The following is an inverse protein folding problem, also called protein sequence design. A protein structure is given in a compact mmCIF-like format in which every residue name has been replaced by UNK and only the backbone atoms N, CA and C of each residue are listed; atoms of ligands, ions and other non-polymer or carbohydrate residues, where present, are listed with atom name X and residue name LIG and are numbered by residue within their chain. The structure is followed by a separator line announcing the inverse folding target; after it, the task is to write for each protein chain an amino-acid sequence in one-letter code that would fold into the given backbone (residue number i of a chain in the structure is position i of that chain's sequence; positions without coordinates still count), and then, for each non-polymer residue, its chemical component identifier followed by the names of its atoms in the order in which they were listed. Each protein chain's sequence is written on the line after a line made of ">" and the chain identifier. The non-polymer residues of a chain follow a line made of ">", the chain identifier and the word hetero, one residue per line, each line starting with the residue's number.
data_IF_102545966498
#
_entry.id   IF_102545966498
#
_cell.length_a   1.000
_cell.length_b   1.000
_cell.length_c   1.000
_cell.angle_alpha   90.00
_cell.angle_beta   90.00
_cell.angle_gamma   90.00
#
_symmetry.space_group_name_H-M   'P 1'
#
loop_
_entity.id
_entity.type
_entity.pdbx_description
1 polymer ?
#
# COMPACT_ATOMS: atom_id res chain seq x y z
N UNK A 1 -1.14 11.11 -4.79
CA UNK A 1 -1.29 10.65 -3.66
C UNK A 1 -0.38 10.80 -2.56
N UNK A 2 -1.13 10.69 -1.26
CA UNK A 2 -0.07 11.19 0.18
C UNK A 2 0.40 9.78 1.10
N UNK A 3 0.83 10.07 1.74
CA UNK A 3 1.44 8.78 2.85
C UNK A 3 1.82 9.58 3.63
N UNK A 4 1.41 8.91 4.95
CA UNK A 4 1.40 9.02 6.11
C UNK A 4 2.63 9.15 6.52
N UNK A 5 3.52 7.67 6.49
CA UNK A 5 4.95 7.57 7.25
C UNK A 5 5.24 6.32 6.33
N UNK A 6 6.67 6.46 6.23
CA UNK A 6 7.47 5.39 5.94
C UNK A 6 7.94 4.37 6.97
N UNK A 7 7.70 2.74 7.32
CA UNK A 7 8.65 2.43 8.16
C UNK A 7 9.88 1.46 8.18
N UNK A 8 10.65 1.75 8.14
CA UNK A 8 12.16 0.96 7.84
C UNK A 8 11.96 -0.56 8.71
N UNK A 9 12.32 -1.91 7.85
CA UNK A 9 13.04 -2.48 8.68
C UNK A 9 11.66 -3.45 9.82
N UNK A 10 10.64 -2.97 9.47
CA UNK A 10 9.20 -4.05 9.94
C UNK A 10 8.94 -5.24 9.78
N UNK A 11 8.88 -5.85 10.59
CA UNK A 11 8.48 -7.40 10.92
C UNK A 11 7.06 -7.32 10.85
N UNK A 12 6.13 -6.69 11.39
CA UNK A 12 5.02 -7.04 11.41
C UNK A 12 3.51 -6.56 10.83
N UNK A 13 4.15 -6.62 9.19
CA UNK A 13 3.36 -6.02 8.40
C UNK A 13 3.79 -6.94 7.53
N UNK A 14 3.90 -8.32 7.43
CA UNK A 14 4.07 -9.32 6.42
C UNK A 14 5.15 -10.27 7.02
N UNK A 15 5.62 -11.42 6.02
CA UNK A 15 6.85 -11.98 6.16
C UNK A 15 7.91 -11.48 5.76
N UNK A 16 9.22 -11.64 6.99
CA UNK A 16 10.38 -11.29 7.11
C UNK A 16 10.39 -9.74 7.36
N UNK A 17 11.69 -9.23 7.17
CA UNK A 17 11.52 -7.77 7.44
C UNK A 17 11.90 -6.98 6.06
N UNK A 18 10.34 -6.11 6.18
CA UNK A 18 10.27 -5.23 5.31
C UNK A 18 9.89 -3.78 5.16
N UNK A 19 10.08 -3.25 4.35
CA UNK A 19 9.83 -1.82 4.65
C UNK A 19 8.18 -1.54 4.31
N UNK A 20 7.86 -1.22 5.05
CA UNK A 20 5.94 -0.43 5.02
C UNK A 20 6.28 1.02 4.55
N UNK A 21 5.16 1.15 3.50
CA UNK A 21 4.64 2.50 2.89
C UNK A 21 2.94 2.99 3.55
N UNK A 22 3.17 3.63 4.83
CA UNK A 22 1.79 3.89 5.02
C UNK A 22 0.73 4.67 4.11
N UNK A 23 -0.06 4.18 3.47
CA UNK A 23 -1.02 5.37 2.72
C UNK A 23 -1.55 6.56 3.42
N UNK A 24 -1.65 7.32 2.83
CA UNK A 24 -3.23 7.97 3.18
C UNK A 24 -4.60 8.20 2.13
N UNK A 25 -5.74 8.32 2.81
CA UNK A 25 -7.00 8.16 2.60
C UNK A 25 -7.83 6.15 2.39
N UNK A 26 -8.84 6.65 2.60
CA UNK A 26 -9.83 5.40 3.08
C UNK A 26 -10.59 5.69 3.42
N UNK A 27 -11.83 5.12 2.45
CA UNK A 27 -13.19 5.30 2.45
C UNK A 27 -13.91 3.89 2.90
N UNK A 28 -13.42 3.21 3.34
CA UNK A 28 -13.99 2.33 3.90
C UNK A 28 -14.33 2.68 5.80
N UNK A 29 -13.82 3.37 6.48
CA UNK A 29 -14.35 3.91 8.08
C UNK A 29 -14.49 2.89 8.87
N UNK A 30 -13.93 1.96 9.26
CA UNK A 30 -14.08 0.97 9.75
C UNK A 30 -13.98 1.41 10.84
N UNK A 31 -15.06 0.91 12.15
CA UNK A 31 -15.16 0.81 13.55
C UNK A 31 -14.21 0.61 14.08
N UNK A 32 -13.24 -0.51 13.70
CA UNK A 32 -12.39 -0.82 14.74
C UNK A 32 -10.86 -0.44 14.23
N UNK A 33 -10.94 0.58 13.08
CA UNK A 33 -9.86 0.74 12.12
C UNK A 33 -8.83 1.45 13.65
N UNK A 34 -7.39 1.21 13.49
CA UNK A 34 -6.40 1.23 14.31
C UNK A 34 -5.78 3.29 13.82
N UNK A 35 -5.90 2.91 12.85
CA UNK A 35 -5.25 4.02 11.87
C UNK A 35 -6.61 5.06 11.33
N UNK A 36 -7.19 5.70 12.62
CA UNK A 36 -8.23 6.88 11.65
C UNK A 36 -7.53 7.85 11.06
N UNK A 37 -6.77 8.67 11.30
CA UNK A 37 -5.75 9.63 11.11
C UNK A 37 -5.45 9.48 9.39
N UNK A 38 -5.38 8.22 8.89
CA UNK A 38 -4.98 7.80 7.39
C UNK A 38 -6.48 7.99 6.92
N UNK A 39 -7.92 8.21 7.03
CA UNK A 39 -8.72 8.17 6.73
C UNK A 39 -9.06 9.14 5.20
N UNK A 40 -8.53 10.41 5.75
CA UNK A 40 -8.65 11.38 4.74
C UNK A 40 -7.48 11.55 3.61
N UNK A 41 -7.90 12.11 2.43
CA UNK A 41 -6.82 11.37 1.34
C UNK A 41 -6.06 13.23 1.66
N UNK A 42 -6.49 14.06 2.03
CA UNK A 42 -5.65 15.25 2.21
C UNK A 42 -4.58 15.01 3.32
N UNK A 43 -4.33 13.98 4.29
CA UNK A 43 -3.97 13.88 5.45
C UNK A 43 -2.21 13.86 5.06
N UNK A 44 -1.41 13.34 5.83
CA UNK A 44 0.12 13.06 5.46
C UNK A 44 0.83 14.13 4.50
N UNK A 45 1.57 13.72 3.68
CA UNK A 45 2.66 14.37 2.90
C UNK A 45 2.45 13.95 1.83
N UNK A 46 2.92 14.82 0.35
CA UNK A 46 2.42 14.33 -0.90
C UNK A 46 4.17 13.24 -1.00
N UNK A 47 2.99 12.26 -1.51
CA UNK A 47 4.11 11.50 -2.73
C UNK A 47 4.78 11.89 -4.04
N UNK A 48 5.77 11.62 -3.89
CA UNK A 48 6.49 12.74 -4.89
C UNK A 48 7.77 11.53 -5.69
N UNK A 49 9.06 11.79 -6.60
CA UNK A 49 9.76 11.46 -6.89
C UNK A 49 10.77 10.87 -5.85
N UNK A 50 11.06 12.10 -4.93
CA UNK A 50 12.34 12.41 -4.21
C UNK A 50 12.11 11.08 -3.00
N UNK A 51 10.51 10.67 -2.52
CA UNK A 51 10.52 9.91 -1.53
C UNK A 51 10.40 8.61 -1.99
N UNK A 52 9.80 8.31 -3.28
CA UNK A 52 9.91 7.35 -3.84
C UNK A 52 11.49 7.09 -3.78
N UNK A 53 12.48 7.82 -4.26
CA UNK A 53 13.88 7.54 -4.27
C UNK A 53 14.32 7.09 -2.70
N UNK A 54 14.11 8.05 -1.57
CA UNK A 54 14.18 6.89 -0.36
C UNK A 54 13.52 5.80 -0.04
N UNK A 55 12.23 5.81 -0.23
CA UNK A 55 11.63 4.57 -0.12
C UNK A 55 12.46 3.06 -0.88
N UNK A 56 12.78 3.24 -1.43
CA UNK A 56 13.19 2.56 -2.73
C UNK A 56 15.03 2.20 -2.35
N UNK A 57 15.61 2.94 -1.83
CA UNK A 57 16.90 2.74 -1.18
C UNK A 57 16.87 2.08 0.05
N UNK A 58 15.72 2.09 0.96
CA UNK A 58 15.26 1.77 2.07
C UNK A 58 15.18 0.26 1.99
N UNK A 59 14.06 -0.17 0.77
CA UNK A 59 14.14 -1.58 0.14
C UNK A 59 15.13 -1.98 -0.40
N UNK A 60 15.95 -1.68 -1.21
CA UNK A 60 17.21 -2.26 -2.03
C UNK A 60 18.19 -2.47 -0.79
N UNK A 61 18.34 -2.64 0.42
CA UNK A 61 18.90 -3.60 1.26
C UNK A 61 18.80 -5.02 1.41
N UNK A 62 20.29 -5.59 1.71
CA UNK A 62 19.86 -6.79 1.24
C UNK A 62 18.82 -7.79 2.28
N UNK A 63 18.90 -7.26 3.41
CA UNK A 63 18.22 -8.08 4.23
C UNK A 63 16.53 -7.69 4.26
N UNK A 64 16.56 -6.87 3.22
CA UNK A 64 14.58 -6.40 3.16
C UNK A 64 13.95 -7.26 2.01
N UNK A 65 12.98 -8.04 2.84
CA UNK A 65 12.74 -9.31 1.78
C UNK A 65 12.01 -8.51 0.91
N UNK A 66 10.88 -7.74 0.92
CA UNK A 66 9.93 -6.54 0.03
C UNK A 66 9.58 -5.45 1.07
N UNK A 67 8.30 -5.19 0.22
CA UNK A 67 7.96 -3.67 0.51
C UNK A 67 6.07 -4.01 0.59
N UNK A 68 5.99 -3.35 1.35
CA UNK A 68 4.29 -3.27 2.19
C UNK A 68 3.64 -2.06 1.43
N UNK A 69 2.05 -2.32 1.33
CA UNK A 69 1.71 -1.03 1.43
C UNK A 69 0.39 -1.21 2.11
N UNK A 70 0.49 -0.23 3.18
CA UNK A 70 -0.67 -0.38 4.20
C UNK A 70 -1.15 1.08 4.46
N UNK A 71 -1.59 1.06 5.61
CA UNK A 71 -2.52 2.66 6.27
C UNK A 71 -3.70 3.15 6.02
N UNK A 72 -4.26 3.74 5.43
CA UNK A 72 -5.66 3.73 4.70
C UNK A 72 -6.14 3.07 3.98
N UNK A 73 -6.39 2.77 2.33
CA UNK A 73 -6.56 1.66 2.22
C UNK A 73 -5.87 2.31 0.19
N UNK A 74 -4.20 1.20 0.37
CA UNK A 74 -3.92 1.64 -1.03
C UNK A 74 -4.67 1.14 -2.00
N UNK A 75 -5.71 0.45 -2.16
CA UNK A 75 -6.44 0.84 -3.39
C UNK A 75 -7.60 1.36 -3.60
N UNK A 76 -7.55 2.90 -2.58
CA UNK A 76 -8.55 3.54 -2.76
C UNK A 76 -7.83 4.44 -3.46
N UNK A 77 -6.31 4.44 -3.40
CA UNK A 77 -5.50 5.49 -4.48
C UNK A 77 -4.96 4.46 -5.68
N UNK A 78 -5.70 4.19 -6.33
CA UNK A 78 -4.94 3.05 -7.65
C UNK A 78 -4.12 3.89 -8.32
N UNK A 79 -4.21 4.94 -8.77
CA UNK A 79 -3.62 5.43 -10.09
C UNK A 79 -2.31 5.64 -9.18
N UNK A 80 -1.90 6.26 -8.40
CA UNK A 80 -0.45 6.46 -7.44
C UNK A 80 0.09 5.39 -6.98
N UNK A 81 -0.51 4.66 -6.74
CA UNK A 81 -0.13 2.64 -6.25
C UNK A 81 0.34 2.00 -7.72
N UNK A 82 -0.54 2.20 -9.00
CA UNK A 82 -0.28 1.74 -9.84
C UNK A 82 1.22 1.99 -10.20
N UNK A 83 1.06 3.06 -10.58
CA UNK A 83 2.75 3.76 -10.98
C UNK A 83 3.72 3.49 -10.57
N UNK A 84 3.59 3.37 -8.56
CA UNK A 84 4.80 3.31 -7.59
C UNK A 84 4.74 1.66 -7.98
N UNK A 85 4.00 0.95 -8.20
CA UNK A 85 4.37 -0.90 -8.38
C UNK A 85 5.07 -0.99 -9.70
N UNK A 86 4.42 -0.05 -10.57
CA UNK A 86 5.18 -0.29 -11.80
C UNK A 86 6.50 0.38 -11.74
N UNK A 87 7.02 1.19 -11.05
CA UNK A 87 8.86 1.81 -10.80
C UNK A 87 9.14 0.64 -10.02
N UNK A 88 8.66 0.19 -9.25
CA UNK A 88 9.24 -1.18 -8.28
C UNK A 88 9.80 -1.86 -9.02
N UNK A 89 8.69 -2.60 -9.96
CA UNK A 89 8.89 -3.55 -10.66
C UNK A 89 9.97 -3.38 -11.72
N UNK A 90 10.27 -2.32 -12.29
CA UNK A 90 11.63 -1.48 -13.04
C UNK A 90 12.46 -1.80 -12.70
N UNK A 91 12.88 -1.17 -10.89
CA UNK A 91 13.97 -1.64 -10.55
C UNK A 91 14.48 -2.89 -9.84
N UNK A 92 13.44 -3.63 -9.16
CA UNK A 92 13.66 -5.03 -8.64
C UNK A 92 13.58 -5.96 -9.06
N UNK A 93 12.39 -6.05 -9.98
CA UNK A 93 11.80 -6.91 -10.76
C UNK A 93 11.19 -8.19 -9.88
N UNK A 94 11.59 -9.05 -10.21
CA UNK A 94 11.37 -10.28 -9.08
C UNK A 94 12.06 -10.45 -8.01
N UNK A 95 13.09 -10.15 -7.80
CA UNK A 95 13.94 -9.96 -6.22
C UNK A 95 13.36 -9.43 -5.40
N UNK A 96 12.80 -8.71 -4.93
CA UNK A 96 11.52 -8.26 -3.67
C UNK A 96 10.10 -8.49 -4.01
N UNK A 97 9.36 -8.98 -2.94
CA UNK A 97 7.67 -9.49 -3.13
C UNK A 97 6.97 -7.52 -3.11
N UNK A 98 6.19 -7.85 -3.38
CA UNK A 98 4.97 -7.02 -2.25
C UNK A 98 3.83 -7.77 -1.88
N UNK A 99 3.82 -6.42 -0.48
CA UNK A 99 2.14 -7.24 0.14
C UNK A 99 1.24 -6.08 0.37
N UNK A 100 -0.09 -5.90 -0.13
CA UNK A 100 -0.95 -4.85 0.01
C UNK A 100 -1.97 -5.20 0.93
N UNK A 101 -2.13 -4.57 2.10
CA UNK A 101 -3.31 -4.67 3.29
C UNK A 101 -4.55 -3.90 2.58
N UNK A 102 -5.62 -4.55 2.33
CA UNK A 102 -6.53 -3.65 1.67
C UNK A 102 -7.95 -4.22 2.77
N UNK A 103 -9.22 -3.44 2.60
CA UNK A 103 -10.25 -3.56 2.86
C UNK A 103 -11.27 -4.11 2.21
N UNK A 104 -10.79 -4.09 0.94
CA UNK A 104 -11.41 -4.75 -0.15
C UNK A 104 -11.41 -6.42 -0.24
N UNK A 105 -12.93 -7.40 -1.04
CA UNK A 105 -12.20 -8.79 -0.89
C UNK A 105 -11.26 -9.00 -2.27
N UNK A 106 -10.39 -10.42 -2.26
CA UNK A 106 -10.05 -10.60 -3.60
C UNK A 106 -10.45 -10.64 -4.55
N UNK A 107 -11.61 -11.28 -4.60
CA UNK A 107 -12.81 -10.99 -6.24
C UNK A 107 -12.61 -9.80 -6.78
N UNK A 108 -13.14 -9.06 -5.80
CA UNK A 108 -13.47 -7.48 -6.10
C UNK A 108 -11.53 -7.10 -6.56
N UNK A 109 -10.90 -7.58 -6.04
CA UNK A 109 -9.42 -6.75 -6.68
C UNK A 109 -9.39 -7.37 -7.70
N UNK A 110 -9.52 -8.53 -8.05
CA UNK A 110 -9.14 -9.09 -9.09
C UNK A 110 -10.12 -9.15 -10.40
N UNK A 111 -11.14 -8.27 -10.29
CA UNK A 111 -12.07 -7.79 -10.77
C UNK A 111 -11.91 -6.41 -11.29
N UNK A 112 -11.39 -5.41 -10.82
CA UNK A 112 -10.69 -4.36 -10.94
C UNK A 112 -9.77 -3.78 -11.50
N UNK A 113 -9.25 -4.63 -12.44
CA UNK A 113 -8.03 -4.39 -13.43
C UNK A 113 -8.44 -3.29 -14.13
N UNK A 114 -10.00 -3.34 -14.62
CA UNK A 114 -11.01 -2.42 -15.34
C UNK A 114 -11.28 -1.51 -15.05
N UNK A 115 -10.76 -0.46 -15.37
CA UNK A 115 -11.06 1.12 -14.69
C UNK A 115 -12.46 1.92 -14.72
N UNK A 116 -13.84 1.22 -14.95
CA UNK A 116 -14.75 1.44 -15.20
C UNK A 116 -15.96 0.86 -14.29
N UNK A 117 -15.32 -0.14 -13.67
CA UNK A 117 -16.35 -0.62 -12.40
C UNK A 117 -16.63 -0.13 -11.27
N UNK A 118 -17.66 0.14 -10.74
CA UNK A 118 -17.94 0.70 -9.77
C UNK A 118 -17.84 -0.59 -8.94
N UNK A 119 -17.16 0.25 -7.63
CA UNK A 119 -16.94 -1.36 -6.36
C UNK A 119 -17.60 -0.64 -5.34
N UNK A 120 -18.77 -2.07 -4.90
CA UNK A 120 -19.08 -2.28 -3.76
C UNK A 120 -17.92 -2.49 -2.41
N UNK A 121 -17.89 -1.47 -1.63
CA UNK A 121 -16.91 -1.08 -0.63
C UNK A 121 -17.76 -2.17 0.23
N UNK A 122 -17.36 -3.04 0.52
CA UNK A 122 -17.54 -3.77 2.06
C UNK A 122 -16.22 -4.22 2.87
N UNK A 123 -16.79 -3.15 4.05
CA UNK A 123 -15.71 -3.05 5.09
C UNK A 123 -15.60 -4.25 6.13
N UNK A 124 -14.74 -5.50 5.72
CA UNK A 124 -14.22 -6.37 5.83
C UNK A 124 -13.19 -6.24 7.04
N UNK A 125 -13.21 -6.93 7.94
CA UNK A 125 -12.16 -6.50 9.84
C UNK A 125 -11.01 -7.82 8.95
N UNK A 126 -10.98 -8.10 7.77
CA UNK A 126 -9.90 -8.60 7.36
C UNK A 126 -9.06 -8.18 6.24
N UNK A 127 -7.92 -7.68 6.63
CA UNK A 127 -7.00 -7.21 5.55
C UNK A 127 -6.48 -8.38 4.81
N UNK A 128 -6.70 -8.14 3.71
CA UNK A 128 -6.53 -9.73 2.60
C UNK A 128 -4.87 -8.46 2.00
N UNK A 129 -4.24 -10.20 1.73
CA UNK A 129 -2.85 -10.21 0.89
C UNK A 129 -3.09 -10.27 -0.45
N UNK A 130 -2.32 -9.16 -0.95
CA UNK A 130 -2.27 -9.23 -2.44
C UNK A 130 -0.84 -9.22 -3.26
N UNK A 131 -0.38 -9.89 -3.89
CA UNK A 131 0.70 -10.13 -4.06
C UNK A 131 0.76 -9.24 -5.63
#
# INVERSE_FOLDING_TARGET
>A
MKYESITSSDVNNGLGCRVTLWVSGCTHHCKQCHNRKTWSFSSGKAYNGKVEEVLFNEIDKPYIKGFTLSGGDPLDSPDGVLELLQHFRERFGNTKDVWIYTGYTYEYCRNCIQPHRRYRKSCTHHRQKLE
#
